data_IF_615970001534
#
_entry.id   IF_615970001534
#
_cell.length_a   1.000
_cell.length_b   1.000
_cell.length_c   1.000
_cell.angle_alpha   90.00
_cell.angle_beta   90.00
_cell.angle_gamma   90.00
#
_symmetry.space_group_name_H-M   'P 1'
#
loop_
_entity.id
_entity.type
_entity.pdbx_description
1 polymer ?
#
# COMPACT_ATOMS: atom_id res chain seq x y z
N UNK A 1 12.02 -3.10 -16.97
CA UNK A 1 11.55 -2.61 -15.78
C UNK A 1 11.79 -3.03 -14.59
N UNK A 2 11.69 -2.71 -13.79
CA UNK A 2 12.74 -2.60 -12.32
C UNK A 2 11.90 -2.43 -11.15
N UNK A 3 12.01 -3.13 -10.52
CA UNK A 3 10.50 -2.79 -9.46
C UNK A 3 11.60 -2.94 -7.99
N UNK A 4 11.57 -2.19 -7.53
CA UNK A 4 12.22 -1.86 -5.87
C UNK A 4 10.88 -2.06 -4.44
N UNK A 5 11.12 -3.05 -3.85
CA UNK A 5 10.00 -3.76 -2.97
C UNK A 5 10.52 -3.74 -1.39
N UNK A 6 10.24 -4.22 -0.30
CA UNK A 6 10.21 -4.51 0.43
C UNK A 6 9.49 -3.78 1.71
N UNK A 7 10.05 -3.85 2.94
CA UNK A 7 9.52 -2.93 3.97
C UNK A 7 9.61 -1.41 4.12
N UNK A 8 8.92 -0.57 4.56
CA UNK A 8 9.27 0.73 5.69
C UNK A 8 10.23 1.08 5.64
N UNK A 9 10.80 1.78 5.44
CA UNK A 9 12.35 1.94 6.10
C UNK A 9 13.36 1.64 5.63
N UNK A 10 13.31 0.52 4.50
CA UNK A 10 14.22 -0.28 3.77
C UNK A 10 15.20 0.80 3.09
N UNK A 11 14.91 2.09 2.51
CA UNK A 11 15.34 2.73 2.08
C UNK A 11 15.39 2.69 0.62
N UNK A 12 14.34 2.01 0.10
CA UNK A 12 13.51 1.76 -1.46
C UNK A 12 13.43 3.23 -2.21
N UNK A 13 13.14 4.15 -1.65
CA UNK A 13 12.78 5.36 -2.56
C UNK A 13 14.11 5.98 -2.76
N UNK A 14 15.28 5.65 -2.06
CA UNK A 14 16.61 6.16 -2.40
C UNK A 14 17.55 5.39 -3.72
N UNK A 15 17.55 4.36 -3.27
CA UNK A 15 18.11 2.92 -4.35
C UNK A 15 16.58 2.71 -5.75
N UNK A 16 15.87 3.62 -5.43
CA UNK A 16 14.85 3.20 -6.97
C UNK A 16 15.28 5.19 -7.72
N UNK A 17 15.30 6.06 -6.56
CA UNK A 17 15.79 7.24 -7.55
C UNK A 17 17.28 6.95 -8.15
N UNK A 18 18.11 6.41 -7.19
CA UNK A 18 19.80 6.75 -7.71
C UNK A 18 19.30 5.59 -9.15
N UNK A 19 19.07 4.23 -9.21
CA UNK A 19 18.84 3.69 -10.41
C UNK A 19 17.53 4.09 -11.77
N UNK A 20 16.76 5.08 -11.05
CA UNK A 20 16.05 5.64 -12.15
C UNK A 20 17.23 7.24 -12.85
N UNK A 21 17.73 7.99 -12.39
CA UNK A 21 18.75 8.58 -12.65
C UNK A 21 19.90 7.69 -13.61
N UNK A 22 20.20 6.70 -12.81
CA UNK A 22 21.39 5.94 -13.66
C UNK A 22 20.99 5.52 -15.23
N UNK A 23 19.53 4.99 -15.46
CA UNK A 23 18.96 4.08 -16.28
C UNK A 23 18.21 4.74 -17.07
N UNK A 24 18.13 6.57 -16.66
CA UNK A 24 17.15 7.30 -17.55
C UNK A 24 15.87 6.82 -16.84
N UNK A 25 15.42 6.55 -16.15
CA UNK A 25 13.73 5.68 -16.02
C UNK A 25 13.20 6.92 -15.28
N UNK A 26 11.97 6.50 -15.71
CA UNK A 26 10.49 7.18 -14.31
C UNK A 26 10.25 6.82 -13.62
N UNK A 27 9.98 7.21 -12.02
CA UNK A 27 9.34 6.25 -11.30
C UNK A 27 7.90 6.37 -10.80
N UNK A 28 7.53 4.86 -10.91
CA UNK A 28 6.06 4.91 -10.62
C UNK A 28 6.04 4.68 -8.90
N UNK A 29 5.48 5.33 -8.16
CA UNK A 29 5.00 4.98 -7.12
C UNK A 29 4.33 3.94 -6.56
N UNK A 30 4.47 2.75 -5.56
CA UNK A 30 3.38 1.46 -5.56
C UNK A 30 3.28 1.47 -4.24
N UNK A 31 2.56 2.53 -3.78
CA UNK A 31 2.00 3.08 -2.25
C UNK A 31 0.38 3.34 -1.90
N UNK A 32 -0.08 2.61 -1.22
CA UNK A 32 -1.52 3.01 -0.81
C UNK A 32 -1.60 4.46 -0.25
N UNK A 33 -1.04 5.19 0.14
CA UNK A 33 -0.49 6.44 0.33
C UNK A 33 -0.31 7.88 0.34
N UNK A 34 0.95 7.41 -0.59
CA UNK A 34 1.73 8.81 -1.66
C UNK A 34 0.84 9.31 -2.16
N UNK A 35 -0.62 8.56 -2.71
CA UNK A 35 -1.34 9.04 -3.40
C UNK A 35 -2.24 10.55 -3.59
N UNK A 36 -2.14 10.64 -2.03
CA UNK A 36 -3.23 11.97 -1.06
C UNK A 36 -2.70 12.59 -1.24
N UNK A 37 -3.03 13.69 -1.49
CA UNK A 37 -2.48 15.22 -1.32
C UNK A 37 -3.01 15.88 0.48
N UNK A 38 -1.55 16.51 0.39
CA UNK A 38 -1.65 17.06 2.02
C UNK A 38 -1.34 15.62 2.94
N UNK A 39 -0.91 14.79 2.66
CA UNK A 39 -1.04 13.60 3.57
C UNK A 39 0.65 13.77 3.08
N UNK A 40 1.59 14.35 3.09
CA UNK A 40 2.87 14.24 2.41
C UNK A 40 4.24 13.82 3.45
N UNK A 41 4.15 14.44 4.92
CA UNK A 41 5.18 13.86 5.86
C UNK A 41 5.06 12.80 6.51
N UNK A 42 2.99 12.42 7.01
CA UNK A 42 3.29 11.51 7.52
C UNK A 42 3.10 9.86 5.93
N UNK A 43 3.29 9.96 5.52
CA UNK A 43 3.78 9.23 4.26
C UNK A 43 4.67 9.07 3.73
N UNK A 44 5.73 9.79 4.10
CA UNK A 44 6.69 10.38 3.31
C UNK A 44 7.25 10.16 1.83
N UNK A 45 6.34 10.89 1.17
CA UNK A 45 5.93 11.33 0.52
C UNK A 45 6.99 12.19 -0.64
N UNK A 46 7.86 11.65 -1.68
CA UNK A 46 9.15 12.30 -2.27
C UNK A 46 8.86 13.98 -2.51
N UNK A 47 9.69 14.58 -1.25
CA UNK A 47 10.02 15.99 -1.92
C UNK A 47 9.81 16.80 -3.13
N UNK A 48 9.17 18.25 -3.27
CA UNK A 48 9.39 18.77 -4.33
C UNK A 48 11.08 18.57 -5.18
N UNK A 49 11.89 18.80 -4.52
CA UNK A 49 13.59 18.92 -4.64
C UNK A 49 13.60 17.32 -4.99
N UNK A 50 13.09 16.12 -5.06
CA UNK A 50 13.33 14.76 -4.99
C UNK A 50 12.81 14.41 -6.36
N UNK A 51 11.78 14.84 -6.51
CA UNK A 51 10.81 15.06 -7.59
C UNK A 51 11.50 16.10 -8.86
N UNK A 52 11.89 16.91 -8.87
CA UNK A 52 12.64 17.34 -9.87
C UNK A 52 13.78 17.02 -10.53
N UNK A 53 14.51 15.79 -9.54
CA UNK A 53 15.98 15.03 -10.20
C UNK A 53 15.01 14.33 -10.75
N UNK A 54 14.36 13.33 -10.67
CA UNK A 54 13.38 12.26 -11.07
C UNK A 54 12.16 12.14 -11.36
N UNK A 55 11.17 12.47 -12.52
CA UNK A 55 9.71 12.61 -12.68
C UNK A 55 9.54 11.52 -11.97
N UNK A 56 8.43 11.22 -10.68
CA UNK A 56 7.29 10.65 -10.37
C UNK A 56 5.98 10.44 -10.58
N UNK A 57 5.47 9.64 -10.47
CA UNK A 57 4.12 9.25 -10.87
C UNK A 57 3.49 8.81 -9.78
N UNK A 58 2.35 8.81 -9.63
CA UNK A 58 0.80 8.07 -8.64
C UNK A 58 1.25 8.86 -7.07
N UNK A 59 1.81 9.66 -7.32
CA UNK A 59 1.93 11.15 -6.38
C UNK A 59 0.54 11.94 -6.32
N UNK A 60 0.49 12.60 -5.07
CA UNK A 60 -0.50 13.51 -4.98
C UNK A 60 -1.74 13.42 -5.98
N UNK A 61 -2.30 12.90 -6.55
CA UNK A 61 -3.22 12.37 -7.58
C UNK A 61 -4.26 12.81 -6.75
N UNK A 62 -4.94 12.18 -5.89
CA UNK A 62 -6.12 12.09 -4.97
C UNK A 62 -6.39 13.01 -4.32
N UNK A 63 -7.75 13.61 -3.98
CA UNK A 63 -7.80 14.20 -2.70
C UNK A 63 -8.35 13.06 -1.35
N UNK A 64 -8.03 13.77 -0.15
CA UNK A 64 -7.70 12.40 0.92
C UNK A 64 -9.45 11.87 1.05
N UNK A 65 -10.48 12.76 0.74
CA UNK A 65 -11.51 11.85 0.69
C UNK A 65 -12.23 10.69 -0.72
N UNK A 66 -11.04 11.20 -1.24
CA UNK A 66 -11.32 10.26 -2.71
C UNK A 66 -11.03 8.56 -2.53
N UNK A 67 -11.49 7.96 -2.84
CA UNK A 67 -11.04 6.14 -2.43
C UNK A 67 -10.31 5.31 -3.44
N UNK A 68 -9.06 5.32 -3.13
CA UNK A 68 -8.15 4.63 -3.37
C UNK A 68 -8.07 2.99 -3.53
N UNK A 69 -9.10 2.91 -4.82
CA UNK A 69 -9.37 1.02 -4.79
C UNK A 69 -7.81 0.38 -5.15
N UNK A 70 -7.74 -1.01 -5.14
CA UNK A 70 -6.56 -1.39 -5.76
C UNK A 70 -7.18 -2.13 -7.47
N UNK A 71 -8.59 -1.92 -7.86
CA UNK A 71 -9.13 -1.61 -9.02
C UNK A 71 -8.78 -0.31 -9.25
N UNK A 72 -8.81 0.46 -8.88
CA UNK A 72 -8.71 1.91 -9.75
C UNK A 72 -6.99 1.95 -9.67
N UNK A 73 -5.80 1.85 -8.68
CA UNK A 73 -4.45 2.19 -8.51
C UNK A 73 -4.08 1.61 -9.65
N UNK A 74 -4.55 -0.09 -9.99
CA UNK A 74 -4.40 -0.75 -11.09
C UNK A 74 -4.52 -0.09 -12.64
N UNK A 75 -5.61 -0.05 -12.71
CA UNK A 75 -5.89 1.04 -14.20
C UNK A 75 -5.02 2.09 -14.44
N UNK A 76 -4.74 3.67 -13.35
CA UNK A 76 -4.15 4.12 -13.20
C UNK A 76 -2.61 4.22 -13.23
N UNK A 77 -2.02 3.04 -12.60
CA UNK A 77 -0.87 2.68 -12.77
C UNK A 77 -0.32 1.98 -13.65
N UNK A 78 -0.95 1.44 -14.53
CA UNK A 78 -0.47 1.14 -16.00
C UNK A 78 -0.77 1.91 -17.57
N UNK A 79 -1.38 2.61 -16.74
CA UNK A 79 -1.80 3.96 -17.76
C UNK A 79 -0.78 4.31 -18.05
N UNK A 80 -0.18 5.23 -16.74
CA UNK A 80 0.91 5.76 -16.52
C UNK A 80 2.11 4.81 -17.02
N UNK A 81 2.57 4.07 -16.91
CA UNK A 81 3.24 2.61 -17.35
C UNK A 81 3.25 2.85 -19.02
N UNK A 82 2.50 2.69 -19.46
CA UNK A 82 2.13 2.45 -21.02
C UNK A 82 2.29 3.74 -21.63
N UNK A 83 2.24 4.97 -20.58
CA UNK A 83 2.20 6.00 -21.36
C UNK A 83 3.72 6.41 -21.17
N UNK A 84 4.76 5.83 -20.22
CA UNK A 84 6.29 6.40 -20.14
C UNK A 84 7.08 5.05 -20.93
N UNK A 85 6.76 4.26 -21.35
CA UNK A 85 7.14 3.06 -22.20
C UNK A 85 6.84 3.71 -23.28
N UNK A 86 5.62 3.52 -24.31
CA UNK A 86 5.39 4.65 -25.76
C UNK A 86 6.60 5.58 -25.46
N UNK A 87 6.95 6.44 -24.91
CA UNK A 87 7.70 7.56 -25.51
C UNK A 87 9.77 7.08 -25.13
N UNK A 88 9.63 5.46 -25.04
CA UNK A 88 10.58 5.00 -24.94
C UNK A 88 11.90 5.09 -23.73
N UNK A 89 11.14 5.40 -22.67
CA UNK A 89 11.65 5.62 -21.29
C UNK A 89 11.33 4.40 -20.48
N UNK A 90 12.50 4.20 -19.57
CA UNK A 90 12.10 2.95 -18.15
C UNK A 90 11.95 3.26 -17.43
N UNK A 91 11.00 2.23 -16.22
CA UNK A 91 10.24 2.60 -15.41
C UNK A 91 10.95 2.00 -14.57
N UNK A 92 10.89 2.33 -13.47
CA UNK A 92 11.06 2.29 -11.95
C UNK A 92 10.16 1.79 -11.21
N UNK A 93 9.85 0.88 -10.29
CA UNK A 93 8.42 1.08 -9.80
C UNK A 93 9.01 0.60 -8.45
N UNK A 94 8.33 1.58 -7.66
CA UNK A 94 9.15 1.92 -5.55
C UNK A 94 7.58 1.62 -5.31
N UNK A 95 7.77 0.77 -3.96
CA UNK A 95 6.74 0.46 -3.19
C UNK A 95 6.66 -0.39 -1.93
N UNK A 96 6.10 -0.07 -1.31
CA UNK A 96 5.66 -1.48 0.15
C UNK A 96 4.34 -1.60 -0.41
N UNK A 97 3.23 -1.47 -0.25
CA UNK A 97 2.16 -2.46 -0.65
C UNK A 97 1.90 -3.66 -2.06
N UNK A 98 1.90 -4.68 -0.94
CA UNK A 98 2.50 -5.82 -1.72
C UNK A 98 1.04 -5.73 -2.73
N UNK A 99 -0.26 -5.61 -1.96
CA UNK A 99 -1.69 -6.01 -2.74
C UNK A 99 -1.57 -4.54 -4.26
N UNK A 100 -0.91 -3.78 -3.72
CA UNK A 100 -1.05 -2.52 -5.37
C UNK A 100 0.18 -2.87 -6.19
N UNK A 101 1.82 -3.66 -5.80
CA UNK A 101 2.19 -4.15 -6.49
C UNK A 101 1.94 -5.39 -7.41
N UNK A 102 1.60 -6.39 -6.47
CA UNK A 102 0.57 -7.22 -7.81
C UNK A 102 -0.76 -6.72 -8.46
N UNK A 103 -1.27 -5.96 -8.01
CA UNK A 103 -2.46 -5.69 -8.31
C UNK A 103 -1.89 -5.06 -10.23
N UNK A 104 -0.96 -3.78 -9.96
CA UNK A 104 0.01 -3.23 -11.29
C UNK A 104 0.81 -4.14 -11.52
N UNK A 105 1.60 -5.32 -11.64
CA UNK A 105 2.57 -6.03 -12.39
C UNK A 105 1.77 -7.24 -12.83
N UNK A 106 0.66 -7.84 -11.88
CA UNK A 106 0.15 -9.19 -12.50
C UNK A 106 -1.04 -8.84 -13.35
N UNK A 107 -1.57 -9.97 -13.76
CA UNK A 107 -2.87 -10.20 -14.90
C UNK A 107 -3.52 -10.32 -13.75
N UNK A 108 -3.93 -9.58 -12.76
CA UNK A 108 -5.19 -9.85 -11.80
C UNK A 108 -6.61 -9.00 -12.26
N UNK A 109 -7.65 -9.80 -11.97
CA UNK A 109 -8.84 -8.97 -12.11
C UNK A 109 -9.35 -8.91 -10.70
N UNK A 110 -10.37 -8.15 -10.42
CA UNK A 110 -10.87 -7.05 -9.32
C UNK A 110 -12.40 -7.71 -9.36
N UNK A 111 -12.91 -8.30 -8.42
CA UNK A 111 -14.46 -8.42 -8.25
C UNK A 111 -14.94 -7.05 -8.15
N UNK A 112 -16.13 -7.10 -9.14
CA UNK A 112 -16.79 -5.63 -9.15
C UNK A 112 -17.08 -5.55 -7.29
N UNK A 113 -17.43 -4.44 -6.91
CA UNK A 113 -17.42 -3.59 -5.57
C UNK A 113 -18.89 -2.12 -6.09
N UNK A 114 -19.86 -2.27 -4.97
CA UNK A 114 -20.67 -1.55 -4.87
C UNK A 114 -20.93 -0.80 -3.33
N UNK A 115 -20.80 0.19 -3.30
CA UNK A 115 -20.90 1.40 -2.04
C UNK A 115 -22.04 0.42 -1.39
N UNK A 116 -23.55 0.64 -1.67
CA UNK A 116 -24.66 0.79 -1.45
C UNK A 116 -25.06 -0.90 -1.09
N UNK A 117 -24.42 -1.59 -1.76
CA UNK A 117 -24.60 -3.51 -1.48
C UNK A 117 -23.79 -3.13 -0.37
N UNK A 118 -22.42 -2.68 0.02
CA UNK A 118 -21.56 -2.94 0.85
C UNK A 118 -22.23 -2.31 2.42
N UNK A 119 -22.80 -1.45 2.19
CA UNK A 119 -23.66 -0.66 3.36
C UNK A 119 -24.83 -1.43 4.07
N UNK A 120 -25.23 -2.10 3.12
CA UNK A 120 -26.79 -3.30 3.75
C UNK A 120 -25.97 -4.12 4.20
N UNK A 121 -25.18 -4.77 3.44
CA UNK A 121 -24.20 -5.80 4.12
C UNK A 121 -23.68 -5.14 5.69
N UNK A 122 -22.99 -4.30 5.91
CA UNK A 122 -22.33 -3.31 7.12
C UNK A 122 -23.71 -3.58 8.47
N UNK A 123 -24.92 -3.09 7.65
CA UNK A 123 -26.20 -2.99 8.35
C UNK A 123 -26.79 -4.27 9.25
N UNK A 124 -26.61 -5.17 8.18
CA UNK A 124 -27.45 -6.44 7.89
C UNK A 124 -26.78 -8.06 9.06
N UNK A 125 -25.44 -7.34 8.83
CA UNK A 125 -24.54 -8.13 9.73
C UNK A 125 -23.61 -7.26 10.15
N UNK A 126 -23.55 -6.85 11.47
CA UNK A 126 -22.85 -5.67 12.51
C UNK A 126 -21.39 -6.38 12.80
N UNK A 127 -21.60 -7.60 13.49
CA UNK A 127 -20.66 -7.70 14.25
C UNK A 127 -19.62 -9.01 13.08
N UNK A 128 -18.50 -10.02 13.42
CA UNK A 128 -17.48 -10.47 13.06
C UNK A 128 -18.56 -11.94 12.73
N UNK A 129 -19.12 -12.32 13.67
CA UNK A 129 -19.52 -14.07 14.23
C UNK A 129 -20.81 -13.71 13.32
N UNK A 130 -21.71 -12.85 12.99
CA UNK A 130 -22.46 -13.10 11.60
C UNK A 130 -21.91 -12.84 10.41
N UNK A 131 -21.36 -11.53 10.08
CA UNK A 131 -20.86 -12.06 8.99
C UNK A 131 -20.00 -13.18 8.40
N UNK A 132 -18.92 -13.60 9.53
CA UNK A 132 -18.92 -15.09 8.64
C UNK A 132 -19.60 -16.21 8.98
N UNK A 133 -20.25 -16.11 9.87
CA UNK A 133 -21.62 -17.61 9.69
C UNK A 133 -22.11 -17.58 8.07
N UNK A 134 -22.80 -16.04 7.81
CA UNK A 134 -23.05 -15.93 6.49
C UNK A 134 -22.56 -16.22 5.21
N UNK A 135 -21.21 -15.73 5.32
CA UNK A 135 -19.94 -16.33 4.67
C UNK A 135 -20.05 -18.31 4.57
N UNK A 136 -19.55 -18.61 5.51
CA UNK A 136 -18.99 -19.85 5.45
C UNK A 136 -20.43 -20.43 4.97
N UNK A 137 -22.19 -19.93 4.92
CA UNK A 137 -23.35 -20.55 4.39
C UNK A 137 -23.02 -20.23 2.97
N UNK A 138 -22.37 -19.22 2.34
CA UNK A 138 -22.56 -18.57 0.98
C UNK A 138 -21.16 -19.21 0.20
N UNK A 139 -20.27 -19.10 0.79
CA UNK A 139 -18.70 -19.15 0.19
C UNK A 139 -18.32 -20.25 0.82
N UNK A 140 -18.21 -21.43 1.80
CA UNK A 140 -17.48 -22.59 2.90
C UNK A 140 -15.98 -22.35 2.38
N UNK A 141 -15.27 -22.40 1.10
CA UNK A 141 -14.28 -22.56 0.53
C UNK A 141 -13.36 -20.82 0.55
N UNK A 142 -14.28 -19.99 0.63
CA UNK A 142 -13.52 -18.46 1.25
C UNK A 142 -12.72 -18.45 3.15
N UNK A 143 -14.60 -18.99 3.66
CA UNK A 143 -14.70 -18.85 5.19
C UNK A 143 -13.35 -19.92 5.38
N UNK A 144 -13.01 -21.00 5.20
CA UNK A 144 -11.73 -21.89 5.33
C UNK A 144 -10.72 -21.00 5.23
N UNK A 145 -10.62 -19.86 4.41
CA UNK A 145 -9.10 -19.40 4.33
C UNK A 145 -9.69 -17.53 5.05
N UNK A 146 -10.26 -17.69 5.66
CA UNK A 146 -10.44 -15.98 6.21
C UNK A 146 -10.40 -16.77 7.32
N UNK A 147 -9.71 -15.34 8.28
CA UNK A 147 -9.50 -15.52 9.73
C UNK A 147 -10.95 -14.69 9.97
N UNK A 148 -11.55 -15.56 10.80
CA UNK A 148 -13.31 -15.17 11.66
C UNK A 148 -13.29 -14.20 12.19
N UNK A 149 -12.69 -13.45 12.62
CA UNK A 149 -12.36 -11.92 13.59
C UNK A 149 -12.28 -10.84 12.18
N UNK A 150 -12.31 -11.21 11.17
CA UNK A 150 -11.73 -10.36 10.07
C UNK A 150 -12.98 -9.91 9.37
N UNK A 151 -14.11 -9.46 9.86
CA UNK A 151 -15.46 -8.86 9.54
C UNK A 151 -15.49 -8.17 8.43
N UNK A 152 -14.11 -7.35 7.70
CA UNK A 152 -14.33 -6.64 6.78
C UNK A 152 -13.95 -7.23 5.15
N UNK A 153 -13.19 -8.82 5.42
CA UNK A 153 -13.31 -9.48 4.23
C UNK A 153 -14.29 -10.50 4.07
N UNK A 154 -14.98 -10.98 5.60
CA UNK A 154 -16.64 -11.52 4.96
C UNK A 154 -17.83 -10.90 3.96
N UNK A 155 -17.60 -9.45 4.52
CA UNK A 155 -18.33 -8.84 3.85
C UNK A 155 -18.28 -8.62 2.96
N UNK A 156 -16.74 -8.12 2.46
CA UNK A 156 -16.65 -8.10 0.73
C UNK A 156 -17.14 -8.85 0.04
N UNK A 157 -16.52 -10.64 0.64
CA UNK A 157 -17.01 -11.48 0.25
C UNK A 157 -18.21 -12.10 -0.43
N UNK A 158 -18.88 -11.65 0.19
CA UNK A 158 -20.38 -11.55 0.46
C UNK A 158 -21.20 -10.63 -0.54
N UNK A 159 -20.41 -9.44 -0.54
CA UNK A 159 -20.79 -8.15 -1.48
C UNK A 159 -20.25 -8.59 -2.90
N UNK A 160 -19.77 -9.56 -3.24
CA UNK A 160 -18.78 -9.94 -4.61
C UNK A 160 -20.42 -10.70 -4.82
N UNK A 161 -20.43 -11.61 -4.72
CA UNK A 161 -21.65 -12.93 -4.21
C UNK A 161 -22.14 -12.13 -4.80
N UNK A 162 -23.24 -10.88 -3.79
CA UNK A 162 -24.81 -10.25 -4.18
C UNK A 162 -24.63 -9.65 -5.83
N UNK A 163 -23.36 -9.30 -6.16
CA UNK A 163 -23.37 -8.30 -7.38
C UNK A 163 -23.02 -8.93 -8.30
N UNK A 164 -22.55 -9.85 -8.20
CA UNK A 164 -21.78 -11.08 -9.83
C UNK A 164 -22.60 -12.68 -9.59
N UNK A 165 -23.03 -12.68 -8.88
CA UNK A 165 -23.99 -14.43 -8.17
C UNK A 165 -22.44 -14.96 -8.36
N UNK A 166 -21.52 -14.79 -8.55
CA UNK A 166 -19.87 -15.56 -8.31
C UNK A 166 -19.70 -15.45 -7.10
N UNK A 167 -19.46 -16.83 -6.55
CA UNK A 167 -18.54 -17.04 -4.83
C UNK A 167 -17.21 -16.26 -5.15
N UNK A 168 -16.97 -15.44 -4.12
CA UNK A 168 -15.50 -14.91 -3.81
C UNK A 168 -14.40 -15.72 -4.16
N UNK A 169 -14.50 -16.83 -3.48
CA UNK A 169 -13.31 -18.18 -4.09
C UNK A 169 -13.38 -18.52 -5.45
N UNK A 170 -14.19 -18.11 -6.26
CA UNK A 170 -14.07 -18.33 -7.60
C UNK A 170 -12.85 -17.27 -8.19
N UNK A 171 -13.14 -15.88 -8.18
CA UNK A 171 -12.21 -15.12 -8.62
C UNK A 171 -10.66 -15.01 -7.90
N UNK A 172 -10.49 -15.98 -6.84
CA UNK A 172 -8.99 -16.19 -6.75
C UNK A 172 -8.32 -17.38 -7.59
N UNK A 173 -8.34 -17.46 -8.48
CA UNK A 173 -8.02 -18.63 -9.55
C UNK A 173 -5.90 -18.12 -9.92
N UNK A 174 -6.25 -16.61 -10.41
CA UNK A 174 -5.84 -15.56 -10.51
C UNK A 174 -4.42 -15.33 -9.63
N UNK A 175 -4.97 -15.66 -8.15
CA UNK A 175 -4.05 -14.75 -7.26
C UNK A 175 -2.62 -15.52 -6.96
N UNK A 176 -2.93 -17.11 -6.99
CA UNK A 176 -1.71 -18.15 -6.62
C UNK A 176 -1.31 -17.72 -7.36
N UNK A 177 -1.03 -17.67 -8.78
CA UNK A 177 -0.13 -17.04 -9.78
C UNK A 177 1.09 -16.13 -9.91
N UNK A 178 1.99 -16.06 -9.85
CA UNK A 178 2.65 -15.02 -9.90
C UNK A 178 3.39 -14.68 -11.54
N UNK A 179 2.55 -14.31 -12.51
CA UNK A 179 2.61 -14.33 -13.30
C UNK A 179 2.85 -12.77 -13.58
N UNK A 180 4.23 -12.40 -14.64
CA UNK A 180 3.54 -10.88 -15.06
C UNK A 180 3.48 -10.13 -15.78
N UNK A 181 2.34 -9.10 -16.18
CA UNK A 181 2.22 -8.48 -17.94
C UNK A 181 3.64 -7.74 -18.19
N UNK A 182 4.34 -7.67 -17.25
CA UNK A 182 5.60 -7.14 -18.12
C UNK A 182 6.70 -8.23 -18.25
N UNK A 183 7.48 -8.89 -19.50
CA UNK A 183 8.00 -10.36 -19.35
C UNK A 183 9.41 -9.63 -18.78
N UNK A 184 10.12 -8.53 -18.88
CA UNK A 184 11.17 -7.85 -18.27
C UNK A 184 11.18 -7.49 -17.41
N UNK A 185 10.52 -7.85 -16.31
CA UNK A 185 10.32 -7.34 -15.14
C UNK A 185 11.42 -8.04 -14.02
N UNK A 186 11.93 -7.01 -13.57
CA UNK A 186 13.18 -7.42 -12.52
C UNK A 186 12.71 -7.23 -11.02
N UNK A 187 12.53 -8.12 -10.52
CA UNK A 187 12.08 -7.51 -8.80
C UNK A 187 13.00 -7.59 -7.92
N UNK A 188 13.55 -6.14 -7.02
CA UNK A 188 14.47 -6.59 -6.15
C UNK A 188 13.98 -6.33 -4.87
N UNK A 189 13.50 -7.25 -4.01
CA UNK A 189 13.36 -6.97 -2.29
C UNK A 189 14.94 -6.37 -1.65
N UNK A 190 14.95 -5.15 -1.01
CA UNK A 190 15.37 -4.58 0.10
C UNK A 190 15.30 -5.00 1.16
N UNK A 191 16.78 -5.83 1.93
CA UNK A 191 16.50 -6.70 3.14
C UNK A 191 17.58 -5.98 4.51
N UNK A 192 16.63 -5.35 5.59
CA UNK A 192 17.48 -4.50 6.35
C UNK A 192 17.36 -5.62 7.49
N UNK A 193 18.09 -5.62 8.49
CA UNK A 193 18.20 -6.56 9.94
C UNK A 193 17.09 -5.88 10.94
N UNK A 194 16.38 -7.15 11.34
CA UNK A 194 15.29 -6.43 12.52
C UNK A 194 15.91 -5.09 13.22
N UNK A 195 16.70 -5.41 13.92
CA UNK A 195 17.51 -4.16 14.69
C UNK A 195 17.77 -2.78 13.99
N UNK A 196 18.40 -3.02 12.88
CA UNK A 196 18.44 -2.02 11.95
C UNK A 196 17.28 -0.88 11.45
N UNK A 197 16.31 -1.83 11.06
CA UNK A 197 15.06 -1.71 10.43
C UNK A 197 14.10 -0.61 11.88
N UNK A 198 14.43 -1.27 12.83
CA UNK A 198 13.87 -0.68 14.10
C UNK A 198 14.10 0.68 14.45
N UNK A 199 15.75 0.86 14.62
CA UNK A 199 15.91 1.85 14.72
C UNK A 199 15.89 3.36 13.50
N UNK A 200 15.68 2.57 12.13
CA UNK A 200 15.67 3.56 11.15
C UNK A 200 13.77 4.02 10.81
N UNK A 201 13.23 3.15 11.86
CA UNK A 201 11.73 3.47 12.05
C UNK A 201 11.54 4.26 13.16
N UNK A 202 12.40 4.48 13.70
CA UNK A 202 12.37 5.36 15.17
C UNK A 202 12.48 6.48 14.55
N UNK A 203 14.31 6.63 14.06
CA UNK A 203 14.27 8.28 13.70
C UNK A 203 13.64 8.54 12.42
N UNK A 204 13.15 7.91 11.65
CA UNK A 204 11.53 8.29 10.72
C UNK A 204 10.56 8.66 11.58
N UNK A 205 10.04 8.03 12.42
CA UNK A 205 8.72 9.14 12.94
C UNK A 205 9.56 10.41 14.00
N UNK A 206 10.72 10.56 14.26
CA UNK A 206 11.22 11.47 14.84
C UNK A 206 11.24 12.53 13.86
N UNK A 207 11.97 12.01 12.82
CA UNK A 207 11.86 13.09 11.80
C UNK A 207 10.68 14.02 11.08
N UNK A 208 9.83 12.84 10.67
CA UNK A 208 8.34 13.58 10.68
C UNK A 208 7.36 14.37 11.50
N UNK A 209 7.90 14.31 12.78
CA UNK A 209 7.02 14.89 14.04
C UNK A 209 7.67 16.26 13.96
N UNK A 210 9.26 16.44 13.69
CA UNK A 210 10.17 17.26 14.04
C UNK A 210 9.93 18.77 12.67
N UNK A 211 9.50 17.27 11.83
CA UNK A 211 9.09 17.88 10.08
C UNK A 211 7.33 18.97 9.63
N UNK A 212 6.90 18.53 11.28
CA UNK A 212 5.69 19.38 11.10
C UNK A 212 4.40 18.27 11.19
N UNK A 213 4.58 17.42 10.97
CA UNK A 213 2.98 16.04 10.99
C UNK A 213 1.92 16.13 12.22
N UNK A 214 2.74 17.07 12.95
CA UNK A 214 1.05 17.22 13.91
C UNK A 214 0.48 18.58 13.23
N UNK A 215 1.07 19.38 12.71
CA UNK A 215 0.61 20.23 12.11
C UNK A 215 0.06 19.48 10.30
N UNK A 216 0.53 18.51 9.63
CA UNK A 216 -0.17 17.98 8.86
C UNK A 216 -1.28 17.15 9.11
N UNK A 217 -1.25 16.75 9.89
CA UNK A 217 -2.44 16.14 10.39
C UNK A 217 -3.78 17.07 11.17
N UNK A 218 -3.31 17.87 12.02
CA UNK A 218 -4.29 19.37 12.18
C UNK A 218 -4.78 19.64 11.04
N UNK A 219 -4.36 19.80 10.00
CA UNK A 219 -4.90 20.49 8.52
C UNK A 219 -5.97 19.13 7.81
N UNK A 220 -6.05 18.32 8.42
CA UNK A 220 -6.91 16.98 8.25
C UNK A 220 -8.21 17.14 8.77
N UNK A 221 -7.92 17.32 10.26
CA UNK A 221 -9.02 17.62 10.92
C UNK A 221 -10.31 18.16 10.59
N UNK A 222 -11.50 17.43 10.98
CA UNK A 222 -12.91 17.26 9.87
C UNK A 222 -12.65 17.27 8.42
N UNK A 223 -12.08 16.41 7.83
CA UNK A 223 -12.35 16.07 6.44
C UNK A 223 -12.65 14.55 6.84
N UNK A 224 -13.66 14.37 5.85
CA UNK A 224 -14.80 13.16 5.65
C UNK A 224 -13.51 12.28 4.65
N UNK A 225 -12.47 11.46 6.13
CA UNK A 225 -11.43 11.06 4.96
C UNK A 225 -11.54 9.38 4.49
N UNK A 226 -11.50 9.26 3.26
CA UNK A 226 -11.91 7.56 2.57
C UNK A 226 -11.27 6.82 3.56
N UNK A 227 -11.95 5.77 3.83
CA UNK A 227 -10.93 4.34 4.18
C UNK A 227 -9.73 4.05 3.58
N UNK A 228 -8.95 4.16 2.78
CA UNK A 228 -7.90 4.51 2.66
C UNK A 228 -6.93 5.27 3.17
N UNK A 229 -6.97 6.43 3.13
CA UNK A 229 -6.60 7.52 3.38
C UNK A 229 -7.02 6.85 5.11
N UNK A 230 -7.93 7.26 6.16
CA UNK A 230 -7.66 7.01 7.38
C UNK A 230 -6.90 5.86 7.53
N UNK A 231 -6.74 5.12 7.25
CA UNK A 231 -5.50 3.73 6.82
C UNK A 231 -4.63 4.00 7.12
N UNK A 232 -3.75 5.26 6.64
CA UNK A 232 -2.65 5.93 7.16
C UNK A 232 -1.58 6.32 8.45
N UNK A 233 -0.78 5.37 8.01
CA UNK A 233 -0.38 5.05 10.31
C UNK A 233 0.36 6.52 10.40
N UNK A 234 -0.36 7.29 11.88
CA UNK A 234 0.20 8.58 12.25
C UNK A 234 -0.60 8.89 12.66
N UNK A 235 -2.35 9.26 11.36
CA UNK A 235 -3.15 10.38 11.48
C UNK A 235 -3.93 9.82 12.82
N UNK A 236 -4.47 8.49 12.88
CA UNK A 236 -5.40 8.29 13.75
C UNK A 236 -5.11 8.77 15.10
N UNK A 237 -3.10 8.22 15.46
CA UNK A 237 -2.83 8.63 16.73
C UNK A 237 -2.43 10.30 17.01
N UNK A 238 -1.97 10.73 16.43
CA UNK A 238 -1.75 12.43 16.07
C UNK A 238 -3.70 12.72 16.20
N UNK A 239 -4.51 12.65 15.73
CA UNK A 239 -5.74 13.07 15.75
C UNK A 239 -5.99 12.50 17.43
N UNK A 240 -5.99 11.54 18.27
CA UNK A 240 -6.54 11.25 19.72
C UNK A 240 -5.38 12.18 20.43
N UNK A 241 -4.05 12.45 19.92
CA UNK A 241 -3.15 13.42 20.97
C UNK A 241 -3.99 14.94 20.47
N UNK A 242 -4.06 15.36 19.36
CA UNK A 242 -5.25 16.65 19.14
C UNK A 242 -6.32 17.02 20.19
N UNK A 243 -7.13 15.64 20.48
CA UNK A 243 -8.01 15.68 21.26
C UNK A 243 -7.87 15.57 22.76
N UNK A 244 -6.51 15.43 22.85
CA UNK A 244 -6.09 15.51 24.52
C UNK A 244 -6.12 14.51 24.75
N UNK A 245 -6.49 13.16 24.40
CA UNK A 245 -6.95 11.81 25.34
C UNK A 245 -5.45 11.06 25.51
N UNK A 246 -4.64 11.82 24.46
CA UNK A 246 -3.13 11.32 24.72
C UNK A 246 -2.26 12.39 24.48
N UNK A 247 -0.75 12.30 25.10
CA UNK A 247 0.28 13.34 25.15
C UNK A 247 1.01 12.60 23.87
N UNK A 248 1.46 13.54 23.34
CA UNK A 248 2.38 13.34 21.36
C UNK A 248 3.51 12.44 21.94
N UNK A 249 3.69 11.94 23.00
CA UNK A 249 4.85 10.57 23.25
C UNK A 249 4.02 8.99 23.60
N UNK A 250 3.13 9.46 23.90
CA UNK A 250 1.97 8.31 23.71
C UNK A 250 1.58 8.49 21.78
N UNK A 251 1.11 8.94 21.27
CA UNK A 251 1.18 8.90 19.77
C UNK A 251 2.38 8.78 19.79
N UNK A 252 3.25 9.47 19.40
CA UNK A 252 4.55 8.72 18.92
C UNK A 252 5.05 7.13 18.98
N UNK A 253 4.60 6.80 20.39
CA UNK A 253 5.29 5.29 20.90
C UNK A 253 4.57 4.60 19.98
N UNK A 254 3.01 4.65 19.82
CA UNK A 254 2.20 3.76 18.55
C UNK A 254 2.10 3.77 17.19
N UNK A 255 2.73 5.15 16.68
CA UNK A 255 3.05 5.32 15.44
C UNK A 255 3.90 4.70 14.87
N UNK A 256 5.20 4.20 16.05
CA UNK A 256 6.46 3.57 15.83
C UNK A 256 6.09 2.27 15.69
N UNK A 257 4.91 1.54 16.71
CA UNK A 257 4.89 0.26 17.03
C UNK A 257 4.01 -0.52 15.64
N UNK A 258 2.82 0.68 15.67
CA UNK A 258 2.31 0.28 14.10
C UNK A 258 3.11 0.50 12.79
N UNK A 259 4.16 1.01 12.76
CA UNK A 259 4.81 1.27 11.68
C UNK A 259 6.05 -0.45 11.20
N UNK A 260 6.76 -0.58 12.68
CA UNK A 260 7.14 -1.95 12.66
C UNK A 260 6.19 -3.27 12.27
N UNK A 261 5.04 -3.09 13.02
CA UNK A 261 4.00 -3.98 12.42
C UNK A 261 3.26 -4.48 10.93
N UNK A 262 3.54 -3.26 10.10
CA UNK A 262 3.35 -2.43 9.06
C UNK A 262 4.83 -2.88 8.24
N UNK A 263 6.01 -2.91 8.46
CA UNK A 263 7.35 -3.49 8.26
C UNK A 263 7.17 -4.80 7.98
N UNK A 264 7.11 -5.39 9.30
CA UNK A 264 6.59 -6.86 9.00
C UNK A 264 5.52 -7.70 8.55
N UNK A 265 4.29 -7.06 8.13
CA UNK A 265 3.19 -7.35 6.93
C UNK A 265 3.79 -7.49 5.61
N UNK A 266 4.58 -6.58 5.26
CA UNK A 266 5.16 -6.36 3.98
C UNK A 266 6.10 -7.22 3.58
N UNK A 267 6.88 -7.46 4.96
CA UNK A 267 7.91 -8.27 4.59
C UNK A 267 7.67 -9.93 4.36
N UNK A 268 6.59 -10.51 5.16
CA UNK A 268 5.76 -11.46 4.83
C UNK A 268 5.16 -11.68 3.39
N UNK A 269 4.40 -10.48 3.25
CA UNK A 269 3.98 -10.33 1.89
C UNK A 269 5.21 -10.80 0.80
N UNK A 270 6.46 -9.94 0.48
CA UNK A 270 6.88 -10.08 -0.38
C UNK A 270 7.91 -11.16 -0.57
N UNK A 271 8.30 -11.90 0.89
CA UNK A 271 8.76 -13.04 0.55
C UNK A 271 8.17 -13.97 0.37
N UNK A 272 6.56 -13.82 0.38
CA UNK A 272 5.84 -15.55 -0.89
C UNK A 272 5.89 -15.36 -1.90
N UNK A 273 6.46 -14.04 -2.67
CA UNK A 273 6.30 -13.76 -4.30
C UNK A 273 8.00 -14.22 -4.58
N UNK A 274 8.07 -15.15 -5.48
CA UNK A 274 8.98 -16.16 -5.63
C UNK A 274 10.25 -15.83 -7.03
N UNK A 275 9.40 -14.23 -7.17
CA UNK A 275 10.37 -13.34 -8.23
C UNK A 275 11.14 -12.69 -7.61
N UNK A 276 10.86 -12.20 -6.34
CA UNK A 276 11.12 -11.00 -5.30
C UNK A 276 12.81 -11.47 -4.69
N UNK A 277 14.01 -11.31 -5.51
CA UNK A 277 15.33 -11.23 -5.09
C UNK A 277 16.03 -10.38 -4.16
N UNK A 278 16.28 -10.75 -2.85
CA UNK A 278 16.59 -10.35 -2.08
C UNK A 278 17.97 -9.55 -1.84
N UNK A 279 18.12 -8.66 -1.47
CA UNK A 279 19.64 -8.07 -1.52
C UNK A 279 19.43 -6.72 -0.56
N UNK A 280 21.08 -6.43 -0.29
CA UNK A 280 21.20 -5.36 0.49
C UNK A 280 21.40 -4.30 -0.31
N UNK A 281 21.08 -2.59 0.13
CA UNK A 281 20.96 -1.41 -0.25
C UNK A 281 22.13 -1.33 -1.12
N UNK A 282 23.15 -1.90 -1.17
CA UNK A 282 24.40 -1.57 -1.65
C UNK A 282 24.34 -2.57 -2.98
N UNK A 283 24.16 -3.58 -2.65
CA UNK A 283 24.44 -4.84 -3.94
C UNK A 283 23.72 -4.54 -4.93
N UNK A 284 21.81 -4.11 -4.54
CA UNK A 284 20.99 -3.66 -5.25
C UNK A 284 20.93 -2.74 -6.34
N UNK A 285 22.28 -2.14 -6.00
CA UNK A 285 22.47 -0.65 -7.27
C UNK A 285 23.20 -1.72 -8.35
N UNK A 286 24.28 -2.42 -8.04
CA UNK A 286 25.07 -3.24 -8.51
C UNK A 286 24.17 -4.28 -9.62
N UNK A 287 23.08 -4.63 -9.14
CA UNK A 287 22.40 -6.13 -9.68
C UNK A 287 21.42 -5.18 -10.68
N UNK A 288 20.88 -4.05 -10.59
CA UNK A 288 19.88 -3.69 -11.74
C UNK A 288 20.36 -2.64 -12.82
N UNK A 289 21.58 -2.57 -13.19
CA UNK A 289 22.58 -2.54 -14.55
C UNK A 289 22.85 -3.56 -15.40
#
# INVERSE_FOLDING_TARGET
MIAIVGPTAAGKSAVGRELAVQCGAEIVAVDAFTIYRGMDIGTATPSPAERAVVPHHLINELEPEEECTAQWFQARARAVIDEVLSRGRRVVLVGGSGLYFRAVVDPLEFPPTDAAVRADLEQRLPDAASAFTALAVADPVAAQRMDPANRRRAIRALEVLEISGQRFSDWRSTWDRFESRYPALQVIGLQVSRGQLGERITSRVDAMLDQGFVLEATALRGRALSRTAAAAIGYAELEEHLDGRCSLAAARARIIVRTRQYATRQQRWFTKDPRVRWTSCVDAKVQAL
#
